data_IF_904601533420
#
_entry.id   IF_904601533420
#
_cell.length_a   1.000
_cell.length_b   1.000
_cell.length_c   1.000
_cell.angle_alpha   90.00
_cell.angle_beta   90.00
_cell.angle_gamma   90.00
#
_symmetry.space_group_name_H-M   'P 1'
#
loop_
_entity.id
_entity.type
_entity.pdbx_description
1 polymer ?
#
# COMPACT_ATOMS: atom_id res chain seq x y z
N UNK A 1 17.73 -11.07 18.34
CA UNK A 1 18.27 -10.34 17.85
C UNK A 1 17.69 -8.87 18.54
N UNK A 2 18.60 -8.09 19.25
CA UNK A 2 18.33 -6.44 19.81
C UNK A 2 18.24 -5.27 18.29
N UNK A 3 17.49 -4.79 17.94
CA UNK A 3 17.24 -3.79 17.10
C UNK A 3 18.29 -2.58 17.27
N UNK A 4 18.59 -2.10 15.57
CA UNK A 4 19.50 -1.33 15.01
C UNK A 4 18.56 0.16 15.09
N UNK A 5 19.39 1.39 15.11
CA UNK A 5 19.31 2.37 15.05
C UNK A 5 18.63 2.57 13.38
N UNK A 6 19.28 1.83 12.50
CA UNK A 6 19.02 1.91 11.02
C UNK A 6 17.38 1.11 10.97
N UNK A 7 17.06 0.10 11.79
CA UNK A 7 15.88 -0.47 11.74
C UNK A 7 15.04 0.88 12.37
N UNK A 8 15.16 1.20 13.64
CA UNK A 8 14.11 1.93 14.08
C UNK A 8 13.94 2.91 13.20
N UNK A 9 14.61 3.93 13.04
CA UNK A 9 14.88 4.96 11.39
C UNK A 9 13.64 4.34 10.12
N UNK A 10 14.04 3.12 10.05
CA UNK A 10 12.73 2.51 8.69
C UNK A 10 11.77 2.11 9.34
N UNK A 11 11.49 2.06 10.23
CA UNK A 11 10.00 1.81 10.34
C UNK A 11 9.81 3.70 11.27
N UNK A 12 10.48 4.60 11.51
CA UNK A 12 9.88 6.30 11.58
C UNK A 12 9.37 6.30 10.00
N UNK A 13 10.49 6.20 9.37
CA UNK A 13 10.44 6.59 7.83
C UNK A 13 9.22 6.22 6.95
N UNK A 14 8.93 4.71 7.09
CA UNK A 14 8.37 3.84 6.41
C UNK A 14 6.59 4.23 7.08
N UNK A 15 6.82 3.85 8.41
CA UNK A 15 5.54 3.95 9.08
C UNK A 15 5.01 2.67 9.16
N UNK A 16 3.81 2.60 9.84
CA UNK A 16 3.29 1.32 10.25
C UNK A 16 2.01 0.82 9.18
N UNK A 17 2.35 0.43 7.92
CA UNK A 17 1.16 0.58 6.52
C UNK A 17 0.53 -0.80 7.32
N UNK A 18 -0.84 -0.75 7.87
CA UNK A 18 -1.32 -1.63 7.96
C UNK A 18 -1.68 -3.00 7.18
N UNK A 19 -0.46 -3.60 6.13
CA UNK A 19 -0.49 -4.86 5.76
C UNK A 19 -0.01 -5.17 6.84
N UNK A 20 -0.63 -6.66 6.66
CA UNK A 20 -0.37 -7.87 7.12
C UNK A 20 1.25 -8.30 7.28
N UNK A 21 2.01 -7.87 6.68
CA UNK A 21 3.43 -8.24 6.65
C UNK A 21 4.25 -6.89 7.34
N UNK A 22 3.65 -5.79 8.03
CA UNK A 22 4.27 -4.30 8.89
C UNK A 22 3.64 -5.18 9.92
N UNK A 23 2.14 -5.53 10.13
CA UNK A 23 2.10 -6.06 11.77
C UNK A 23 2.96 -6.76 12.50
N UNK A 24 3.22 -8.07 11.75
CA UNK A 24 3.85 -9.20 11.95
C UNK A 24 5.64 -8.29 12.26
N UNK A 25 6.27 -8.11 11.47
CA UNK A 25 7.10 -7.03 11.61
C UNK A 25 7.17 -6.27 12.89
N UNK A 26 6.64 -5.44 12.76
CA UNK A 26 6.34 -4.22 13.91
C UNK A 26 6.04 -4.70 15.59
N UNK A 27 5.35 -6.48 15.73
CA UNK A 27 5.08 -7.07 16.81
C UNK A 27 6.46 -7.71 17.03
N UNK A 28 7.17 -8.31 16.41
CA UNK A 28 8.60 -8.50 16.35
C UNK A 28 9.46 -7.84 17.02
N UNK A 29 9.31 -6.50 16.08
CA UNK A 29 10.40 -5.26 16.65
C UNK A 29 10.11 -4.82 18.04
N UNK A 30 8.67 -4.46 18.54
CA UNK A 30 8.10 -4.97 20.05
C UNK A 30 8.56 -5.65 21.13
N UNK A 31 8.78 -7.02 20.52
CA UNK A 31 9.27 -8.05 21.54
C UNK A 31 10.57 -8.06 21.45
N UNK A 32 11.25 -7.38 20.56
CA UNK A 32 12.86 -7.01 20.68
C UNK A 32 13.40 -6.20 21.02
N UNK A 33 12.10 -5.31 21.57
CA UNK A 33 12.60 -4.14 22.62
C UNK A 33 13.60 -4.80 24.03
N UNK A 34 14.78 -4.22 24.07
CA UNK A 34 15.47 -4.67 25.44
C UNK A 34 15.53 -3.14 26.75
N UNK A 35 15.24 -2.32 26.04
CA UNK A 35 14.98 -0.95 26.95
C UNK A 35 13.36 -0.45 27.46
N UNK A 36 13.85 0.42 28.48
CA UNK A 36 12.44 0.62 29.01
C UNK A 36 12.00 1.62 27.90
N UNK A 37 13.08 2.70 27.50
CA UNK A 37 12.49 3.89 26.79
C UNK A 37 11.87 3.17 25.24
N UNK A 38 12.66 1.99 24.71
CA UNK A 38 12.08 1.65 23.73
C UNK A 38 10.52 0.80 23.91
N UNK A 39 10.45 0.00 25.28
CA UNK A 39 8.81 -0.60 25.42
C UNK A 39 8.13 0.56 25.33
N UNK A 40 8.26 1.89 25.96
CA UNK A 40 7.22 2.55 25.97
C UNK A 40 7.10 3.69 24.54
N UNK A 41 8.20 3.74 23.86
CA UNK A 41 7.81 3.89 22.57
C UNK A 41 6.84 3.19 21.67
N UNK A 42 7.31 1.41 21.88
CA UNK A 42 6.54 1.14 20.92
C UNK A 42 4.84 1.09 21.58
N UNK A 43 4.71 1.17 23.02
CA UNK A 43 3.44 1.23 23.29
C UNK A 43 2.75 2.35 22.57
N UNK A 44 3.03 3.29 23.24
CA UNK A 44 3.35 4.41 22.75
C UNK A 44 2.27 4.93 20.92
N UNK A 45 3.60 4.26 20.41
CA UNK A 45 3.39 4.08 18.95
C UNK A 45 2.12 2.90 18.49
N UNK A 46 1.70 2.00 19.46
CA UNK A 46 1.14 1.27 19.00
C UNK A 46 -0.57 1.93 19.10
N UNK A 47 -0.63 2.67 20.38
CA UNK A 47 -1.71 3.82 20.38
C UNK A 47 -2.07 4.41 19.64
N UNK A 48 -0.96 4.93 18.88
CA UNK A 48 -1.25 6.25 17.81
C UNK A 48 -1.23 5.51 16.72
N UNK A 49 -1.26 4.53 16.43
CA UNK A 49 -1.86 3.03 15.15
C UNK A 49 -3.47 3.11 15.79
N UNK A 50 -4.07 2.50 16.32
CA UNK A 50 -5.01 1.80 16.61
C UNK A 50 -5.94 3.37 16.25
N UNK A 51 -5.85 4.36 16.50
CA UNK A 51 -6.56 5.44 16.29
C UNK A 51 -7.07 5.87 14.96
N UNK A 52 -6.03 5.60 13.59
CA UNK A 52 -5.93 5.59 12.54
C UNK A 52 -6.70 4.64 11.47
N UNK A 53 -7.28 4.04 11.87
CA UNK A 53 -7.57 2.29 11.50
C UNK A 53 -8.54 2.35 11.11
N UNK A 54 -9.01 2.70 9.98
CA UNK A 54 -9.67 2.26 8.70
C UNK A 54 -9.70 2.65 7.06
N UNK A 55 -8.80 1.64 6.86
CA UNK A 55 -8.40 2.07 5.25
C UNK A 55 -9.90 1.56 4.44
N UNK A 56 -10.33 2.28 3.92
CA UNK A 56 -11.33 1.63 2.90
C UNK A 56 -10.52 1.45 1.49
N UNK A 57 -10.25 -0.32 1.73
CA UNK A 57 -10.03 -0.51 0.66
C UNK A 57 -10.80 -0.70 -0.60
N UNK A 58 -10.66 0.29 -1.77
CA UNK A 58 -11.01 -0.64 -3.04
C UNK A 58 -11.32 -1.61 -3.44
N UNK A 59 -11.96 -2.61 -3.71
CA UNK A 59 -12.12 -4.10 -4.12
C UNK A 59 -11.89 -3.81 -5.62
N UNK A 60 -11.00 -4.01 -5.90
CA UNK A 60 -10.83 -4.21 -8.03
C UNK A 60 -11.14 -5.09 -8.19
N UNK A 61 -12.03 -5.23 -8.97
CA UNK A 61 -12.52 -6.75 -9.95
C UNK A 61 -11.47 -7.74 -10.91
N UNK A 62 -11.08 -6.12 -11.99
CA UNK A 62 -10.34 -6.36 -12.93
C UNK A 62 -8.86 -7.18 -12.13
N UNK A 63 -8.10 -6.43 -11.08
CA UNK A 63 -7.20 -7.11 -10.18
C UNK A 63 -7.15 -8.54 -10.17
N UNK A 64 -8.33 -8.63 -9.26
CA UNK A 64 -8.52 -10.14 -8.56
C UNK A 64 -8.36 -11.20 -10.11
N UNK A 65 -9.47 -11.10 -11.03
CA UNK A 65 -9.41 -12.28 -11.84
C UNK A 65 -8.17 -12.58 -12.36
N UNK A 66 -7.25 -13.89 -12.00
CA UNK A 66 -6.13 -14.69 -12.07
C UNK A 66 -6.65 -15.36 -13.22
N UNK A 67 -6.14 -15.55 -14.42
CA UNK A 67 -6.44 -16.09 -15.77
C UNK A 67 -5.19 -17.29 -15.69
N UNK A 68 -5.39 -18.06 -16.33
CA UNK A 68 -4.93 -19.59 -17.24
C UNK A 68 -5.09 -19.18 -18.42
N UNK A 69 -4.05 -18.88 -19.24
CA UNK A 69 -3.73 -18.62 -21.03
C UNK A 69 -4.50 -19.88 -21.16
N UNK A 70 -5.57 -20.16 -22.08
CA UNK A 70 -6.32 -21.27 -22.54
C UNK A 70 -5.69 -21.27 -23.90
N UNK A 71 -6.19 -22.22 -24.57
CA UNK A 71 -5.81 -22.98 -26.32
C UNK A 71 -6.63 -21.51 -26.74
N UNK A 72 -5.84 -20.68 -27.80
CA UNK A 72 -6.34 -19.48 -28.47
C UNK A 72 -7.57 -20.18 -29.24
N UNK A 73 -8.64 -19.48 -29.02
CA UNK A 73 -10.51 -19.82 -30.07
C UNK A 73 -10.71 -18.79 -30.68
N UNK A 74 -11.41 -18.56 -31.41
CA UNK A 74 -12.36 -17.57 -32.22
C UNK A 74 -13.17 -17.69 -31.50
N UNK A 75 -13.94 -16.27 -31.15
CA UNK A 75 -15.17 -16.03 -30.28
C UNK A 75 -16.59 -16.82 -30.98
N UNK A 76 -17.63 -17.56 -30.59
CA UNK A 76 -18.64 -18.35 -31.08
C UNK A 76 -19.91 -17.57 -31.19
N UNK A 77 -20.97 -17.98 -31.39
CA UNK A 77 -21.85 -16.90 -31.83
C UNK A 77 -22.89 -16.43 -30.33
N UNK A 78 -22.75 -17.58 -29.14
CA UNK A 78 -22.98 -17.32 -27.73
C UNK A 78 -22.48 -16.48 -27.19
N UNK A 79 -20.55 -16.42 -27.50
CA UNK A 79 -20.23 -15.68 -26.75
C UNK A 79 -20.18 -13.65 -27.32
N UNK A 80 -20.89 -14.12 -28.36
CA UNK A 80 -20.84 -12.46 -29.32
C UNK A 80 -22.26 -12.31 -28.89
N UNK A 81 -23.27 -13.00 -28.70
CA UNK A 81 -24.89 -12.88 -27.86
C UNK A 81 -24.83 -11.97 -26.49
N UNK A 82 -23.74 -12.69 -26.14
CA UNK A 82 -23.39 -12.36 -24.73
C UNK A 82 -22.49 -11.47 -24.72
N UNK A 83 -21.80 -10.89 -25.31
CA UNK A 83 -20.90 -9.36 -25.02
C UNK A 83 -22.09 -8.42 -25.56
N UNK A 84 -22.79 -8.56 -26.46
CA UNK A 84 -23.50 -7.64 -26.74
C UNK A 84 -24.94 -7.16 -25.60
N UNK A 85 -24.88 -8.17 -25.02
CA UNK A 85 -26.17 -8.06 -24.14
C UNK A 85 -25.75 -7.24 -22.57
N UNK A 86 -24.34 -6.92 -22.52
CA UNK A 86 -23.60 -6.47 -21.21
C UNK A 86 -24.26 -4.98 -21.13
N UNK A 87 -24.26 -4.60 -19.43
CA UNK A 87 -24.33 -3.34 -19.50
C UNK A 87 -23.28 -2.23 -20.34
N UNK A 88 -23.90 -1.56 -20.93
CA UNK A 88 -23.07 -0.52 -21.69
C UNK A 88 -22.39 0.09 -20.40
N UNK A 89 -22.79 0.28 -19.10
CA UNK A 89 -22.26 1.28 -18.05
C UNK A 89 -21.09 0.38 -17.55
N UNK A 90 -19.67 0.46 -17.22
CA UNK A 90 -19.08 0.32 -17.09
C UNK A 90 -18.95 -0.03 -15.29
N UNK A 91 -20.00 0.20 -14.77
CA UNK A 91 -19.79 0.20 -13.07
C UNK A 91 -21.09 -1.08 -12.79
N UNK A 92 -21.50 -1.26 -14.08
CA UNK A 92 -22.86 -2.47 -13.64
C UNK A 92 -22.32 -3.86 -14.16
N UNK A 93 -21.24 -3.69 -14.71
CA UNK A 93 -20.60 -4.99 -15.33
C UNK A 93 -20.68 -5.84 -14.07
N UNK A 94 -20.52 -7.24 -13.82
CA UNK A 94 -20.30 -7.67 -12.67
C UNK A 94 -18.97 -8.73 -12.59
N UNK A 95 -18.44 -8.63 -11.37
CA UNK A 95 -16.94 -9.64 -11.46
C UNK A 95 -16.61 -10.59 -12.38
N UNK A 96 -18.25 -11.62 -12.11
CA UNK A 96 -17.89 -12.78 -13.03
C UNK A 96 -18.13 -12.68 -14.67
N UNK A 97 -18.88 -11.35 -14.94
CA UNK A 97 -18.19 -10.64 -16.40
C UNK A 97 -16.84 -10.35 -16.76
N UNK A 98 -16.41 -9.57 -15.90
CA UNK A 98 -15.32 -9.05 -16.17
C UNK A 98 -14.39 -10.52 -16.26
N UNK A 99 -14.37 -11.49 -15.19
CA UNK A 99 -13.60 -12.56 -15.33
C UNK A 99 -14.02 -13.57 -16.23
N UNK A 100 -15.10 -13.37 -17.31
CA UNK A 100 -15.19 -13.72 -19.09
C UNK A 100 -14.56 -13.26 -19.78
N UNK A 101 -14.74 -11.68 -19.59
CA UNK A 101 -14.25 -11.17 -20.62
C UNK A 101 -12.74 -11.14 -20.91
N UNK A 102 -12.11 -11.37 -19.76
CA UNK A 102 -10.29 -11.16 -19.70
C UNK A 102 -10.63 -12.75 -20.18
N UNK A 103 -10.73 -13.72 -19.88
CA UNK A 103 -10.48 -14.97 -20.28
C UNK A 103 -10.72 -15.41 -21.22
N UNK A 104 -11.68 -14.46 -21.94
CA UNK A 104 -12.07 -14.62 -24.03
C UNK A 104 -10.82 -13.66 -24.33
N UNK A 105 -10.29 -12.68 -24.01
CA UNK A 105 -8.93 -11.59 -24.08
C UNK A 105 -7.82 -12.38 -23.93
N UNK A 106 -7.61 -13.59 -23.18
CA UNK A 106 -6.68 -14.34 -23.11
C UNK A 106 -6.31 -15.59 -24.10
N UNK A 107 -7.55 -15.81 -24.75
CA UNK A 107 -7.40 -16.88 -25.68
C UNK A 107 -7.66 -16.05 -27.09
N UNK A 108 -8.07 -15.10 -27.25
CA UNK A 108 -8.55 -14.12 -28.82
C UNK A 108 -7.01 -13.77 -29.04
N UNK A 109 -6.44 -13.92 -30.36
CA UNK A 109 -5.29 -13.68 -31.11
C UNK A 109 -5.01 -12.18 -30.81
N UNK A 110 -4.12 -11.67 -30.73
CA UNK A 110 -3.65 -10.34 -30.70
C UNK A 110 -3.87 -9.47 -31.48
N UNK A 111 -4.42 -8.43 -31.86
CA UNK A 111 -4.77 -7.92 -33.34
C UNK A 111 -6.01 -8.44 -34.52
N UNK A 112 -6.74 -9.53 -34.05
CA UNK A 112 -8.31 -9.96 -34.55
C UNK A 112 -9.34 -8.98 -34.00
N UNK A 113 -10.25 -8.94 -34.93
CA UNK A 113 -11.55 -8.42 -34.57
C UNK A 113 -11.85 -8.82 -33.46
N UNK A 114 -11.87 -10.06 -32.96
CA UNK A 114 -12.39 -10.43 -31.34
C UNK A 114 -11.42 -9.68 -30.70
N UNK A 115 -10.47 -10.32 -30.67
CA UNK A 115 -9.59 -9.20 -29.66
C UNK A 115 -10.08 -7.92 -29.20
N UNK A 116 -10.10 -7.07 -30.85
CA UNK A 116 -10.78 -5.70 -31.01
C UNK A 116 -11.92 -5.45 -30.23
N UNK A 117 -13.02 -6.11 -30.63
CA UNK A 117 -14.43 -6.31 -29.83
C UNK A 117 -14.20 -6.63 -28.25
N UNK A 118 -13.32 -7.30 -27.67
CA UNK A 118 -13.04 -8.00 -26.42
C UNK A 118 -12.45 -6.59 -25.35
N UNK A 119 -12.03 -6.17 -26.44
CA UNK A 119 -11.05 -4.79 -25.79
C UNK A 119 -11.95 -3.59 -25.98
N UNK A 120 -12.64 -3.53 -26.71
CA UNK A 120 -13.74 -2.62 -26.95
C UNK A 120 -14.54 -2.17 -25.42
N UNK A 121 -15.09 -3.48 -24.71
CA UNK A 121 -15.88 -3.34 -24.02
C UNK A 121 -15.00 -3.41 -22.82
N UNK A 122 -13.90 -4.27 -22.64
CA UNK A 122 -13.13 -4.71 -21.45
C UNK A 122 -12.63 -3.07 -20.78
N UNK A 123 -11.72 -2.37 -21.60
CA UNK A 123 -10.80 -1.53 -21.69
C UNK A 123 -11.63 -0.20 -20.84
N UNK A 124 -12.97 -0.02 -21.34
CA UNK A 124 -13.08 1.32 -20.59
C UNK A 124 -13.72 0.70 -19.08
N UNK A 125 -14.01 -0.86 -18.97
CA UNK A 125 -14.33 -1.34 -17.62
C UNK A 125 -12.61 -1.12 -16.27
N UNK A 126 -11.85 -1.58 -17.45
CA UNK A 126 -10.19 -1.46 -16.74
C UNK A 126 -10.12 0.10 -16.36
N UNK A 127 -10.62 0.74 -17.26
CA UNK A 127 -10.23 2.19 -17.02
C UNK A 127 -11.17 3.03 -15.72
N UNK A 128 -12.31 2.69 -15.62
CA UNK A 128 -13.35 2.94 -15.08
C UNK A 128 -12.96 2.14 -13.62
N UNK A 129 -12.50 1.23 -12.79
CA UNK A 129 -12.01 0.66 -12.40
C UNK A 129 -10.40 0.71 -11.49
N UNK A 130 -9.99 1.22 -12.67
CA UNK A 130 -8.53 2.28 -12.32
C UNK A 130 -8.82 3.45 -11.71
N UNK A 131 -9.54 4.44 -12.12
CA UNK A 131 -9.76 5.58 -11.22
C UNK A 131 -10.41 5.42 -10.04
N UNK A 132 -11.50 4.45 -10.05
CA UNK A 132 -12.01 4.12 -8.58
C UNK A 132 -10.90 3.65 -7.69
N UNK A 133 -9.91 2.90 -8.19
CA UNK A 133 -8.75 2.80 -7.12
C UNK A 133 -8.02 3.96 -7.14
N UNK A 134 -8.07 4.56 -8.04
CA UNK A 134 -6.76 5.83 -7.47
C UNK A 134 -7.86 6.42 -6.56
N UNK A 135 -8.89 7.00 -6.59
CA UNK A 135 -9.82 7.86 -5.85
C UNK A 135 -9.54 7.39 -4.49
N UNK A 136 -10.12 6.17 -4.25
CA UNK A 136 -9.42 5.24 -2.88
C UNK A 136 -9.11 5.76 -2.48
N UNK A 137 -6.97 4.99 -3.27
CA UNK A 137 -6.02 5.46 -3.06
C UNK A 137 -5.56 6.63 -2.26
N UNK A 138 -6.01 7.85 -3.39
CA UNK A 138 -6.40 9.18 -2.89
C UNK A 138 -6.66 9.40 -1.35
N UNK A 139 -8.09 9.35 -1.24
CA UNK A 139 -8.92 9.27 0.17
C UNK A 139 -8.26 8.65 1.44
N UNK A 140 -7.22 7.35 1.12
CA UNK A 140 -6.91 6.56 2.12
C UNK A 140 -5.11 7.23 2.28
N UNK A 141 -4.73 8.46 1.07
CA UNK A 141 -3.27 9.19 1.49
C UNK A 141 -3.85 10.66 1.92
N UNK A 142 -4.81 11.30 1.81
CA UNK A 142 -5.15 12.44 2.18
C UNK A 142 -5.55 12.26 4.01
N UNK A 143 -5.56 11.21 4.28
CA UNK A 143 -5.64 10.94 6.05
C UNK A 143 -4.41 11.64 6.47
N UNK A 144 -4.32 12.22 7.63
CA UNK A 144 -3.04 12.48 8.38
C UNK A 144 -1.73 11.20 8.94
N UNK A 145 -0.81 11.42 8.73
CA UNK A 145 0.17 10.98 9.00
C UNK A 145 0.32 10.28 10.44
N UNK A 146 0.35 9.24 10.87
CA UNK A 146 0.39 8.99 12.52
C UNK A 146 1.42 9.79 12.87
N UNK A 147 1.07 10.38 14.01
CA UNK A 147 2.13 11.17 14.40
C UNK A 147 3.04 10.38 15.59
N UNK A 148 4.39 10.77 15.54
CA UNK A 148 5.59 9.75 16.20
C UNK A 148 5.15 10.45 17.66
N UNK A 149 5.56 9.54 18.04
CA UNK A 149 5.70 9.84 19.86
C UNK A 149 6.70 10.59 20.26
N UNK A 150 6.89 11.44 21.23
CA UNK A 150 7.84 12.23 21.71
C UNK A 150 9.13 11.84 22.51
N UNK A 151 8.44 10.52 22.99
CA UNK A 151 9.62 9.89 23.15
C UNK A 151 10.82 8.54 22.55
N UNK A 152 10.70 9.08 21.04
CA UNK A 152 11.16 8.15 20.21
C UNK A 152 12.81 8.63 19.89
N UNK A 153 12.96 9.86 20.25
CA UNK A 153 14.47 10.05 20.71
C UNK A 153 14.79 9.73 21.87
N UNK A 154 14.68 9.82 23.03
CA UNK A 154 14.97 8.82 23.86
C UNK A 154 14.97 6.77 23.82
N UNK A 155 14.14 6.37 23.20
CA UNK A 155 14.45 4.90 22.69
C UNK A 155 15.13 5.25 21.43
N UNK A 156 15.68 5.70 20.79
CA UNK A 156 17.21 5.83 20.03
C UNK A 156 18.10 6.45 20.48
N UNK A 157 18.02 7.14 21.54
CA UNK A 157 19.13 7.08 22.09
C UNK A 157 19.75 5.89 23.06
N UNK A 158 18.75 5.38 23.42
CA UNK A 158 19.39 3.56 24.38
C UNK A 158 19.93 2.95 23.48
N UNK A 159 19.14 3.00 22.21
CA UNK A 159 19.63 2.21 21.17
C UNK A 159 20.97 2.39 20.77
N UNK A 160 21.42 3.62 20.46
CA UNK A 160 22.53 3.87 19.92
C UNK A 160 23.38 4.04 21.31
N UNK A 161 23.12 4.20 22.51
CA UNK A 161 24.16 3.55 23.58
C UNK A 161 24.04 2.19 23.65
N UNK A 162 23.65 1.32 22.79
CA UNK A 162 24.06 -0.37 22.52
C UNK A 162 24.86 -0.54 21.39
N UNK A 163 24.75 0.33 20.38
CA UNK A 163 25.19 0.33 18.75
C UNK A 163 26.90 1.08 19.22
N UNK A 164 26.99 2.34 20.05
CA UNK A 164 28.01 2.72 20.06
C UNK A 164 28.41 3.50 21.21
N UNK A 165 29.00 2.33 22.09
CA UNK A 165 29.10 2.79 23.70
C UNK A 165 29.38 4.06 23.73
N UNK A 166 30.71 4.39 23.36
CA UNK A 166 31.68 5.08 23.58
C UNK A 166 31.20 6.89 23.30
N UNK A 167 30.28 6.96 22.40
CA UNK A 167 29.64 8.13 22.64
C UNK A 167 28.79 8.86 23.71
N UNK A 168 29.44 10.15 24.61
CA UNK A 168 28.76 10.60 25.88
C UNK A 168 26.93 10.85 25.35
N UNK A 169 26.56 10.45 26.45
CA UNK A 169 25.15 10.97 26.69
C UNK A 169 24.51 11.82 26.01
N UNK A 170 24.82 13.03 26.17
CA UNK A 170 24.86 14.05 25.43
C UNK A 170 25.03 13.99 23.93
N UNK A 171 25.81 13.60 23.53
CA UNK A 171 26.00 13.36 22.15
C UNK A 171 24.93 12.59 21.13
N UNK A 172 24.62 11.14 22.09
CA UNK A 172 23.98 10.13 21.73
C UNK A 172 22.52 10.83 21.58
N UNK A 173 21.86 11.54 22.53
CA UNK A 173 20.65 11.99 22.47
C UNK A 173 20.46 13.16 21.49
N UNK A 174 21.44 14.00 21.31
CA UNK A 174 21.81 14.73 20.45
C UNK A 174 21.80 14.43 18.88
N UNK A 175 22.40 13.31 18.72
CA UNK A 175 22.31 12.58 17.55
C UNK A 175 20.93 12.12 17.13
N UNK A 176 20.13 11.25 17.81
CA UNK A 176 18.89 10.78 18.10
C UNK A 176 17.64 11.36 17.66
N UNK A 177 18.29 12.76 18.35
CA UNK A 177 16.82 13.58 18.06
C UNK A 177 17.12 14.38 16.51
N UNK A 178 18.45 14.29 15.95
CA UNK A 178 18.22 14.50 14.69
C UNK A 178 18.12 13.32 13.63
N UNK A 179 18.07 12.10 14.00
CA UNK A 179 17.89 10.95 13.29
C UNK A 179 16.27 11.07 13.19
N UNK A 180 15.93 11.08 14.74
CA UNK A 180 14.23 11.38 13.82
C UNK A 180 13.73 12.40 13.78
N UNK A 181 14.18 13.63 13.48
CA UNK A 181 13.71 14.67 13.12
C UNK A 181 13.76 14.50 11.61
N UNK A 182 15.13 13.48 10.80
CA UNK A 182 15.17 13.92 9.45
C UNK A 182 14.52 12.61 9.00
N UNK A 183 13.96 11.53 9.65
CA UNK A 183 13.11 10.47 9.45
C UNK A 183 11.44 11.18 9.52
N UNK A 184 11.63 12.05 10.37
CA UNK A 184 10.19 12.35 10.22
C UNK A 184 10.02 13.09 9.39
N UNK A 185 10.56 14.33 8.86
CA UNK A 185 11.07 14.99 7.56
C UNK A 185 11.14 14.40 6.30
N UNK A 186 11.81 13.41 6.02
CA UNK A 186 11.69 11.83 5.20
C UNK A 186 10.25 11.26 4.83
N UNK A 187 9.97 11.02 5.52
CA UNK A 187 8.29 10.41 5.82
C UNK A 187 6.98 11.40 5.37
N UNK A 188 7.59 12.67 5.59
CA UNK A 188 6.49 13.94 5.22
C UNK A 188 6.74 13.75 3.59
N UNK A 189 8.00 14.44 3.12
CA UNK A 189 8.62 14.21 1.78
C UNK A 189 8.05 13.25 0.89
N UNK A 190 8.09 11.66 1.12
CA UNK A 190 7.54 10.43 0.65
C UNK A 190 6.46 10.77 0.46
N UNK A 191 5.59 11.08 1.78
CA UNK A 191 3.42 11.03 1.54
C UNK A 191 3.65 12.26 1.00
N UNK A 192 4.07 13.52 0.80
CA UNK A 192 3.79 14.70 -0.41
C UNK A 192 3.74 14.04 -1.60
N UNK A 193 4.98 13.40 -2.27
CA UNK A 193 5.55 12.75 -3.34
C UNK A 193 3.80 11.61 -3.52
N UNK A 194 3.74 10.88 -2.90
CA UNK A 194 2.63 9.71 -2.70
C UNK A 194 1.52 10.67 -3.17
N UNK A 195 0.68 11.26 -2.89
CA UNK A 195 -0.70 12.07 -2.52
C UNK A 195 -0.06 12.94 -3.97
N UNK A 196 0.49 13.33 -4.76
CA UNK A 196 1.08 13.89 -5.36
C UNK A 196 0.91 13.17 -6.95
N UNK A 197 1.35 12.05 -6.79
CA UNK A 197 1.67 10.81 -7.48
C UNK A 197 -0.46 10.50 -7.34
N UNK A 198 -1.09 9.61 -6.29
CA UNK A 198 -2.64 9.84 -6.65
C UNK A 198 -3.50 10.16 -7.44
N UNK A 199 -2.87 12.07 -6.83
CA UNK A 199 -3.92 12.93 -6.96
C UNK A 199 -3.67 12.82 -9.17
N UNK A 200 -2.36 12.83 -9.14
CA UNK A 200 -2.66 12.93 -10.77
C UNK A 200 -3.20 11.54 -11.85
N UNK A 201 -3.43 10.51 -10.80
CA UNK A 201 -3.99 9.67 -11.09
C UNK A 201 -5.50 9.07 -11.44
N UNK A 202 -5.98 9.98 -10.02
CA UNK A 202 -7.16 10.33 -10.05
C UNK A 202 -7.70 11.41 -11.20
N UNK A 203 -6.97 12.48 -11.57
CA UNK A 203 -7.87 13.10 -12.67
C UNK A 203 -8.01 13.06 -13.39
#
# INVERSE_FOLDING_TARGET
MAMTSREFVDVLTKGTTNKGTDRGRFRQLRASATTVAEKQFWESMWDTTATTAQVTNYDNPVRRVSIRPGKARPLDAADLAWIQRLPADPAKISPEDVQALKGMASQAAMGTSDHRLIRAVLGPVETYHAKREAEANLANLSRPLTQIPANAADALSAILAREVPDLRDDERYSRASAMVRDAVNHRRDLHLDQVAEARAAAA
#
